data_IF_229961323369
#
_entry.id   IF_229961323369
#
_cell.length_a   1.000
_cell.length_b   1.000
_cell.length_c   1.000
_cell.angle_alpha   90.00
_cell.angle_beta   90.00
_cell.angle_gamma   90.00
#
_symmetry.space_group_name_H-M   'P 1'
#
loop_
_entity.id
_entity.type
_entity.pdbx_description
1 polymer ?
#
# COMPACT_ATOMS: atom_id res chain seq x y z
N UNK A 1 5.41 21.02 12.90
CA UNK A 1 4.17 19.29 12.21
C UNK A 1 4.78 19.33 11.26
N UNK A 2 5.53 18.18 10.94
CA UNK A 2 6.10 17.41 9.65
C UNK A 2 4.42 17.21 9.15
N UNK A 3 4.20 17.19 7.99
CA UNK A 3 3.11 16.54 6.87
C UNK A 3 3.17 15.49 6.50
N UNK A 4 2.58 14.44 6.61
CA UNK A 4 2.69 13.28 5.85
C UNK A 4 3.56 13.06 4.44
N UNK A 5 3.56 14.26 3.67
CA UNK A 5 4.03 14.54 2.54
C UNK A 5 5.29 15.06 2.70
N UNK A 6 5.66 15.80 3.83
CA UNK A 6 7.30 16.25 3.95
C UNK A 6 7.72 15.07 4.48
N UNK A 7 7.10 14.22 5.19
CA UNK A 7 8.16 13.00 5.85
C UNK A 7 8.15 11.82 4.95
N UNK A 8 7.40 11.90 3.22
CA UNK A 8 7.73 11.23 2.27
C UNK A 8 8.41 11.68 1.66
N UNK A 9 8.46 12.70 0.95
CA UNK A 9 9.66 13.49 0.69
C UNK A 9 10.81 13.61 1.08
N UNK A 10 11.49 13.80 2.43
CA UNK A 10 12.62 13.46 3.39
C UNK A 10 13.22 12.24 3.19
N UNK A 11 12.11 11.29 3.44
CA UNK A 11 12.86 9.82 3.36
C UNK A 11 12.95 9.46 1.92
N UNK A 12 12.38 9.97 0.99
CA UNK A 12 12.92 9.59 -0.26
C UNK A 12 13.93 10.29 -1.09
N UNK A 13 14.33 11.29 -0.42
CA UNK A 13 15.43 12.24 -0.34
C UNK A 13 16.60 11.74 0.43
N UNK A 14 16.65 11.02 1.29
CA UNK A 14 17.62 10.04 1.93
C UNK A 14 18.04 9.07 0.97
N UNK A 15 17.41 8.17 -0.09
CA UNK A 15 17.26 7.29 -0.91
C UNK A 15 16.73 7.66 -2.00
N UNK A 16 17.10 8.72 -2.71
CA UNK A 16 16.62 9.09 -4.15
C UNK A 16 16.05 7.90 -5.07
N UNK A 17 16.85 6.80 -5.34
CA UNK A 17 17.14 5.82 -6.80
C UNK A 17 15.93 4.75 -5.95
N UNK A 18 14.49 4.58 -6.00
CA UNK A 18 13.77 3.44 -5.49
C UNK A 18 13.58 2.69 -6.41
N UNK A 19 13.87 1.24 -6.14
CA UNK A 19 13.47 0.20 -6.92
C UNK A 19 11.92 0.54 -6.81
N UNK A 20 10.88 -0.41 -7.91
CA UNK A 20 9.42 -0.19 -7.76
C UNK A 20 9.14 -2.21 -8.40
N UNK A 21 7.91 -2.76 -8.08
CA UNK A 21 7.52 -3.88 -8.17
C UNK A 21 7.99 -4.79 -9.54
N UNK A 22 8.14 -4.03 -10.28
CA UNK A 22 7.96 -4.41 -12.02
C UNK A 22 9.58 -4.38 -11.96
N UNK A 23 10.77 -4.43 -10.94
CA UNK A 23 12.37 -4.66 -11.10
C UNK A 23 12.74 -3.26 -11.41
N UNK A 24 12.23 -1.83 -12.36
CA UNK A 24 12.90 -0.56 -12.55
C UNK A 24 13.22 -0.17 -11.72
N UNK A 25 14.15 1.22 -11.62
CA UNK A 25 14.32 1.95 -10.72
C UNK A 25 13.72 3.36 -11.00
N UNK A 26 13.21 4.09 -9.62
CA UNK A 26 12.90 5.88 -10.67
C UNK A 26 13.39 6.15 -9.67
N UNK A 27 14.05 7.20 -10.09
CA UNK A 27 15.03 8.38 -9.41
C UNK A 27 14.51 9.85 -9.15
N UNK A 28 13.95 9.90 -8.02
CA UNK A 28 13.47 11.25 -7.40
C UNK A 28 14.43 12.67 -7.49
N UNK A 29 14.20 13.39 -8.42
CA UNK A 29 15.05 14.37 -8.09
C UNK A 29 14.46 15.88 -7.09
N UNK A 30 15.30 16.39 -6.03
CA UNK A 30 14.73 17.47 -4.95
C UNK A 30 13.91 18.15 -5.45
N UNK A 31 12.72 18.63 -4.86
CA UNK A 31 11.62 19.66 -5.44
C UNK A 31 12.59 20.58 -5.27
N UNK A 32 11.57 21.58 -6.71
CA UNK A 32 12.30 23.22 -6.92
C UNK A 32 11.71 23.58 -5.76
N UNK A 33 12.54 24.79 -5.63
CA UNK A 33 12.11 25.69 -4.09
C UNK A 33 11.44 26.50 -4.67
N UNK A 34 9.72 26.94 -4.32
CA UNK A 34 9.24 28.64 -4.78
C UNK A 34 9.33 29.14 -3.69
N UNK A 35 8.97 30.60 -3.60
CA UNK A 35 8.64 31.85 -3.89
C UNK A 35 8.31 32.37 -2.53
N UNK A 36 6.92 31.80 -2.42
CA UNK A 36 5.66 31.88 -1.99
C UNK A 36 5.88 31.75 -0.37
N UNK A 37 5.63 32.15 0.80
CA UNK A 37 5.51 31.75 1.94
C UNK A 37 3.40 31.87 2.31
N UNK A 38 3.55 30.29 3.05
CA UNK A 38 1.84 30.49 2.89
C UNK A 38 1.49 28.89 3.70
N UNK A 39 0.11 28.98 3.83
CA UNK A 39 -0.33 27.53 4.17
C UNK A 39 -1.17 27.24 2.82
N UNK A 40 -0.26 25.72 2.47
CA UNK A 40 -0.59 24.57 1.47
C UNK A 40 -1.93 24.63 1.37
N UNK A 41 -1.95 24.85 0.11
CA UNK A 41 -3.92 24.62 -0.13
C UNK A 41 -3.93 23.10 -0.14
N UNK A 42 -3.23 22.33 -0.63
CA UNK A 42 -3.22 20.76 -0.39
C UNK A 42 -2.99 19.96 0.82
N UNK A 43 -1.91 20.25 1.42
CA UNK A 43 -1.66 19.49 2.33
C UNK A 43 -2.25 20.00 3.90
N UNK A 44 -2.46 21.39 3.78
CA UNK A 44 -2.62 22.42 4.94
C UNK A 44 -1.37 22.84 5.50
N UNK A 45 -0.35 22.36 5.43
CA UNK A 45 1.13 22.85 6.27
C UNK A 45 1.52 24.66 5.81
N UNK A 46 1.88 24.90 6.64
CA UNK A 46 2.62 26.24 6.43
C UNK A 46 3.69 25.73 5.96
N UNK A 47 3.91 26.59 4.65
CA UNK A 47 5.09 26.30 3.91
C UNK A 47 5.79 27.73 3.97
N UNK A 48 7.27 28.05 3.64
CA UNK A 48 8.49 29.20 3.25
C UNK A 48 8.81 28.76 2.02
N UNK A 49 8.82 27.98 1.64
CA UNK A 49 8.77 27.72 -0.21
C UNK A 49 7.65 26.96 -0.57
N UNK A 50 7.43 27.90 -1.53
CA UNK A 50 5.69 27.23 -2.37
C UNK A 50 5.52 28.04 -3.73
N UNK A 51 4.65 27.45 -4.63
CA UNK A 51 4.00 27.77 -5.61
C UNK A 51 3.03 27.99 -5.60
N UNK A 52 2.55 29.17 -7.09
CA UNK A 52 1.32 29.51 -7.16
C UNK A 52 0.35 27.90 -7.26
N UNK A 53 -0.90 27.95 -7.03
CA UNK A 53 -1.46 27.51 -7.21
C UNK A 53 -1.90 26.48 -8.66
N UNK A 54 -1.94 28.09 -9.49
CA UNK A 54 -2.54 27.75 -11.06
C UNK A 54 -1.48 27.38 -11.67
N UNK A 55 -0.10 27.30 -11.20
CA UNK A 55 1.08 26.45 -11.66
C UNK A 55 1.31 25.22 -11.53
N UNK A 56 0.55 24.83 -10.58
CA UNK A 56 1.11 23.47 -9.95
C UNK A 56 -0.47 22.13 -10.09
N UNK A 57 -1.53 23.05 -9.68
CA UNK A 57 -2.86 22.58 -9.98
C UNK A 57 -3.20 22.56 -11.65
N UNK A 58 -3.37 21.30 -12.10
CA UNK A 58 -3.55 21.75 -13.40
C UNK A 58 -5.55 21.52 -13.35
N UNK A 59 -6.05 22.38 -14.40
CA UNK A 59 -7.62 22.12 -14.64
C UNK A 59 -8.25 20.96 -14.58
N UNK A 60 -7.63 20.21 -15.04
CA UNK A 60 -7.85 18.41 -15.24
C UNK A 60 -7.64 17.91 -13.76
N UNK A 61 -7.04 18.72 -12.92
CA UNK A 61 -7.07 17.78 -11.55
C UNK A 61 -8.32 17.69 -10.65
N UNK A 62 -8.97 16.06 -10.91
CA UNK A 62 -10.20 16.18 -10.39
C UNK A 62 -10.16 16.11 -8.84
N UNK A 63 -9.13 15.76 -7.93
CA UNK A 63 -9.04 15.27 -6.41
C UNK A 63 -9.11 17.00 -5.47
N UNK A 64 -9.67 18.17 -6.47
CA UNK A 64 -9.81 19.53 -5.70
C UNK A 64 -10.83 19.15 -4.01
N UNK A 65 -11.39 18.81 -3.96
CA UNK A 65 -12.43 18.48 -3.12
C UNK A 65 -11.62 17.97 -2.27
N UNK A 66 -9.71 17.31 -2.12
CA UNK A 66 -9.15 17.11 -1.30
C UNK A 66 -8.06 18.28 -0.73
N UNK A 67 -8.19 19.69 -0.88
CA UNK A 67 -7.85 20.50 -0.74
C UNK A 67 -8.00 20.88 0.95
N UNK A 68 -7.19 20.75 2.08
CA UNK A 68 -7.27 21.04 3.29
C UNK A 68 -7.15 22.66 3.48
N UNK A 69 -6.80 23.27 2.58
CA UNK A 69 -6.82 24.70 3.13
C UNK A 69 -7.07 25.18 1.56
N UNK A 70 -8.40 24.89 1.20
CA UNK A 70 -9.15 25.33 -0.25
C UNK A 70 -9.48 27.22 -0.54
N UNK A 71 -9.22 27.78 0.43
CA UNK A 71 -9.04 29.08 0.32
C UNK A 71 -7.01 29.37 -0.31
N UNK A 72 -6.82 28.76 -0.15
CA UNK A 72 -5.07 28.93 -0.21
C UNK A 72 -5.00 29.25 -1.77
N UNK A 73 -4.10 30.28 -2.16
CA UNK A 73 -3.14 30.37 -3.04
C UNK A 73 -1.91 29.44 -3.04
N UNK A 74 -1.52 29.17 -2.01
CA UNK A 74 -0.03 28.59 -2.28
C UNK A 74 -0.24 27.01 -2.24
N UNK A 75 0.56 26.18 -3.23
CA UNK A 75 1.23 24.73 -2.98
C UNK A 75 2.30 24.82 -2.65
N UNK A 76 2.64 23.74 -1.25
CA UNK A 76 4.50 23.54 -1.01
C UNK A 76 4.89 22.57 -2.10
N UNK A 77 6.17 23.30 -2.20
CA UNK A 77 7.40 22.31 -3.07
C UNK A 77 7.06 20.52 -2.40
N UNK A 78 6.95 19.98 -1.29
CA UNK A 78 6.61 18.36 -1.16
C UNK A 78 5.44 18.27 -1.83
N UNK A 79 4.21 18.94 -2.03
CA UNK A 79 3.13 18.75 -2.95
C UNK A 79 3.24 18.82 -4.44
N UNK A 80 4.16 19.45 -4.47
CA UNK A 80 4.23 20.29 -6.15
C UNK A 80 5.10 18.90 -6.68
N UNK A 81 5.96 18.57 -5.65
CA UNK A 81 6.69 16.87 -6.11
C UNK A 81 6.17 16.38 -5.75
N UNK A 82 5.60 15.96 -5.11
CA UNK A 82 4.83 14.65 -4.81
C UNK A 82 3.74 14.34 -6.09
N UNK A 83 3.01 15.51 -6.70
CA UNK A 83 2.35 15.54 -8.16
C UNK A 83 3.17 15.56 -9.54
N UNK A 84 4.06 15.80 -8.95
CA UNK A 84 4.79 15.69 -10.90
C UNK A 84 5.53 14.06 -10.94
N UNK A 85 5.33 13.37 -9.77
CA UNK A 85 6.15 11.79 -9.80
C UNK A 85 4.86 10.86 -9.80
N UNK A 86 3.94 10.42 -11.12
CA UNK A 86 3.41 9.30 -11.04
C UNK A 86 3.48 7.76 -10.50
N UNK A 87 5.25 7.79 -10.14
CA UNK A 87 5.23 6.33 -9.42
C UNK A 87 4.63 6.77 -7.87
N UNK A 88 4.54 7.49 -7.25
CA UNK A 88 3.87 8.18 -6.07
C UNK A 88 2.26 7.61 -5.99
N UNK A 89 1.84 7.58 -7.22
CA UNK A 89 0.22 7.29 -7.42
C UNK A 89 -0.28 6.00 -8.11
N UNK A 90 0.90 5.70 -8.73
CA UNK A 90 0.78 4.05 -9.24
C UNK A 90 1.21 2.88 -8.65
N UNK A 91 2.44 3.21 -7.17
CA UNK A 91 2.51 2.11 -6.04
C UNK A 91 2.38 2.79 -4.93
N UNK A 92 2.08 1.47 -4.41
CA UNK A 92 1.94 1.66 -3.05
C UNK A 92 3.24 2.40 -2.06
N UNK A 93 3.48 3.22 -1.21
CA UNK A 93 4.26 4.14 -0.35
C UNK A 93 5.04 3.54 0.97
N UNK A 94 5.87 2.92 1.17
CA UNK A 94 6.24 2.76 2.51
C UNK A 94 7.09 3.64 2.83
N UNK A 95 7.14 4.87 4.09
CA UNK A 95 7.72 5.66 4.25
C UNK A 95 8.46 5.45 5.85
N UNK A 96 9.92 5.86 5.92
CA UNK A 96 10.61 5.48 7.40
C UNK A 96 11.51 6.83 7.61
N UNK A 97 11.91 6.40 8.82
CA UNK A 97 12.97 7.46 8.87
C UNK A 97 14.07 7.56 7.95
N UNK A 98 14.27 6.22 7.71
CA UNK A 98 15.75 5.90 6.89
C UNK A 98 15.47 6.39 5.23
N UNK A 99 14.45 6.08 4.60
CA UNK A 99 14.31 5.43 3.21
C UNK A 99 12.68 5.33 3.44
N UNK A 100 12.05 5.84 1.54
CA UNK A 100 10.63 5.36 0.80
C UNK A 100 11.02 4.50 0.09
N UNK A 101 10.56 3.28 0.26
CA UNK A 101 10.16 2.36 -0.25
C UNK A 101 8.78 1.59 -1.18
N UNK A 102 8.88 1.31 -2.60
CA UNK A 102 7.45 0.78 -3.25
C UNK A 102 7.32 -0.35 -3.13
N UNK A 103 6.81 -0.98 -2.15
CA UNK A 103 6.41 -2.45 -1.54
C UNK A 103 5.95 -2.84 -2.33
N UNK A 104 6.03 -4.29 -3.31
CA UNK A 104 5.21 -5.11 -3.53
C UNK A 104 4.26 -5.86 -2.70
N UNK A 105 3.31 -6.41 -2.93
CA UNK A 105 2.05 -6.90 -2.07
C UNK A 105 2.68 -7.83 -1.05
N UNK A 106 3.38 -8.57 -1.23
CA UNK A 106 4.25 -9.65 -0.30
C UNK A 106 4.55 -8.43 0.14
N UNK A 107 5.84 -7.46 0.17
CA UNK A 107 6.59 -6.78 1.22
C UNK A 107 5.23 -6.05 1.64
N UNK A 108 3.85 -5.63 1.35
CA UNK A 108 3.27 -4.82 2.38
C UNK A 108 2.28 -5.95 2.99
N UNK A 109 2.23 -7.24 2.62
CA UNK A 109 1.85 -8.20 3.76
C UNK A 109 2.96 -8.50 5.05
N UNK A 110 3.97 -8.61 4.85
CA UNK A 110 5.17 -8.47 5.54
C UNK A 110 4.91 -7.17 6.51
N UNK A 111 4.69 -6.09 6.10
CA UNK A 111 4.98 -4.78 6.82
C UNK A 111 3.77 -4.97 7.69
N UNK A 112 2.61 -5.12 6.97
CA UNK A 112 1.45 -5.38 7.99
C UNK A 112 1.71 -6.21 9.01
N UNK A 113 2.22 -7.33 9.13
CA UNK A 113 2.63 -8.51 10.03
C UNK A 113 3.66 -8.16 11.01
N UNK A 114 4.58 -7.07 10.67
CA UNK A 114 5.77 -6.58 11.22
C UNK A 114 6.16 -5.27 10.77
N UNK A 115 5.19 -3.86 11.28
CA UNK A 115 5.94 -2.75 11.06
C UNK A 115 6.70 -2.38 11.80
N UNK A 116 7.59 -0.82 10.99
CA UNK A 116 8.76 -0.59 11.47
C UNK A 116 8.45 0.03 12.67
N UNK A 117 9.66 0.45 13.13
CA UNK A 117 9.12 1.23 14.31
C UNK A 117 8.75 2.44 13.75
N UNK A 118 7.87 3.54 14.51
CA UNK A 118 7.72 4.64 14.01
C UNK A 118 8.72 5.45 14.38
N UNK A 119 8.73 6.50 13.60
CA UNK A 119 7.47 7.49 12.34
C UNK A 119 7.51 6.36 11.39
N UNK A 120 6.40 5.77 10.72
CA UNK A 120 6.23 5.84 9.31
C UNK A 120 4.97 5.93 8.65
N UNK A 121 5.14 6.03 7.20
CA UNK A 121 3.39 6.32 6.49
C UNK A 121 3.77 5.01 5.86
N UNK A 122 1.91 4.53 5.97
CA UNK A 122 1.95 2.99 4.67
C UNK A 122 0.71 3.54 3.69
N UNK A 123 0.97 3.88 2.95
CA UNK A 123 0.23 3.97 1.55
C UNK A 123 -0.26 2.37 0.49
N UNK A 124 -1.31 1.78 0.07
CA UNK A 124 -1.45 0.39 -0.28
C UNK A 124 -2.07 1.06 -1.65
N UNK A 125 -1.26 0.89 -2.88
CA UNK A 125 -1.94 0.88 -3.97
C UNK A 125 -2.93 -0.25 -4.64
N UNK A 126 -3.75 -0.37 -5.18
CA UNK A 126 -4.53 -1.51 -5.69
C UNK A 126 -4.86 -1.51 -6.90
N UNK A 127 -5.63 -0.13 -7.29
CA UNK A 127 -5.94 0.23 -8.84
C UNK A 127 -4.17 1.09 -9.50
N UNK A 128 -3.64 1.85 -8.37
CA UNK A 128 -2.41 2.45 -9.29
C UNK A 128 -2.88 3.80 -9.75
N UNK A 129 -4.22 3.85 -9.83
CA UNK A 129 -4.81 5.56 -10.23
C UNK A 129 -5.06 6.44 -9.27
N UNK A 130 -5.39 6.38 -7.56
CA UNK A 130 -5.29 7.52 -6.65
C UNK A 130 -4.20 7.83 -6.32
N UNK A 131 -4.27 9.06 -6.03
CA UNK A 131 -2.68 10.10 -5.48
C UNK A 131 -2.90 9.97 -4.11
N UNK A 132 -2.47 8.64 -3.53
CA UNK A 132 -2.54 7.88 -1.76
C UNK A 132 -2.17 9.14 -0.89
N UNK A 133 -0.68 9.42 -1.49
CA UNK A 133 0.15 10.05 -0.62
C UNK A 133 -0.71 11.46 0.07
N UNK A 134 -1.48 11.92 -0.92
CA UNK A 134 -2.38 13.39 -0.49
C UNK A 134 -3.26 13.04 0.70
N UNK A 135 -3.64 11.75 1.17
CA UNK A 135 -4.10 11.65 2.36
C UNK A 135 -3.47 10.31 2.90
N UNK A 136 -2.38 10.64 2.89
CA UNK A 136 -2.07 9.77 3.73
C UNK A 136 -1.49 10.18 5.41
N UNK A 137 -1.15 9.23 6.35
CA UNK A 137 -1.21 9.78 7.60
C UNK A 137 0.47 9.09 8.08
N UNK A 138 1.05 9.85 9.27
CA UNK A 138 2.00 9.10 9.99
C UNK A 138 1.36 8.43 11.21
N UNK A 139 2.42 6.93 11.32
CA UNK A 139 1.98 6.03 12.43
C UNK A 139 3.04 6.45 13.45
N UNK A 140 2.90 7.36 14.36
CA UNK A 140 4.31 7.71 15.75
C UNK A 140 4.23 7.41 16.76
N UNK A 141 3.54 6.68 16.84
CA UNK A 141 3.71 5.59 18.13
C UNK A 141 3.00 4.02 17.55
N UNK A 142 3.72 3.21 18.84
CA UNK A 142 3.40 1.40 19.12
C UNK A 142 1.87 1.62 18.71
N UNK A 143 0.90 0.50 18.66
CA UNK A 143 -0.43 0.30 18.88
C UNK A 143 -0.52 0.05 17.18
N UNK A 144 -2.10 0.48 17.08
CA UNK A 144 -2.72 0.73 15.78
C UNK A 144 -1.97 1.34 14.46
N UNK A 145 -1.39 0.69 13.52
CA UNK A 145 -0.97 1.55 12.58
C UNK A 145 -1.99 1.75 11.75
N UNK A 146 -1.64 3.34 11.09
CA UNK A 146 -2.40 3.71 9.87
C UNK A 146 -2.29 3.55 8.48
N UNK A 147 -2.89 2.95 7.87
CA UNK A 147 -3.02 1.84 6.71
C UNK A 147 -3.63 3.13 5.75
N UNK A 148 -3.37 3.55 4.64
CA UNK A 148 -4.06 4.21 3.47
C UNK A 148 -4.31 3.40 2.37
N UNK A 149 -5.56 2.78 2.55
CA UNK A 149 -5.68 1.67 1.24
C UNK A 149 -6.83 2.35 0.54
N UNK A 150 -6.20 2.55 -0.42
CA UNK A 150 -7.10 3.42 -1.95
C UNK A 150 -7.46 4.77 -0.93
N UNK A 151 -8.97 4.88 -0.94
CA UNK A 151 -9.49 5.93 -0.72
C UNK A 151 -10.28 5.30 0.98
N UNK A 152 -9.58 4.27 1.60
CA UNK A 152 -10.17 3.88 3.11
C UNK A 152 -8.61 4.04 3.57
N UNK A 153 -9.17 4.50 4.83
CA UNK A 153 -8.47 4.56 6.28
C UNK A 153 -8.53 3.31 7.02
N UNK A 154 -7.62 2.16 6.78
CA UNK A 154 -7.70 1.43 8.02
C UNK A 154 -7.10 1.30 9.13
N UNK A 155 -7.41 1.28 10.29
CA UNK A 155 -6.06 1.64 11.74
C UNK A 155 -6.29 0.12 12.09
N UNK A 156 -5.19 -0.60 12.35
CA UNK A 156 -5.17 -2.02 12.30
C UNK A 156 -3.98 -2.43 13.35
N UNK A 157 -3.82 -3.02 14.42
CA UNK A 157 -2.75 -3.58 15.09
C UNK A 157 -2.27 -4.95 13.89
N UNK A 158 -1.17 -5.54 14.12
CA UNK A 158 0.05 -6.55 13.99
C UNK A 158 -1.39 -7.60 13.95
N UNK A 159 -1.65 -8.13 15.58
CA UNK A 159 -2.61 -9.02 15.98
C UNK A 159 -4.05 -9.23 15.27
N UNK A 160 -4.42 -8.00 15.33
CA UNK A 160 -6.05 -7.93 14.49
C UNK A 160 -5.63 -8.32 12.74
N UNK A 161 -4.81 -7.73 12.46
CA UNK A 161 -4.60 -8.43 11.00
C UNK A 161 -3.85 -9.41 11.08
N UNK A 162 -2.98 -10.49 11.76
CA UNK A 162 -3.21 -11.66 11.73
C UNK A 162 -4.16 -12.58 12.05
N UNK A 163 -5.28 -12.10 12.42
CA UNK A 163 -6.75 -13.11 12.97
C UNK A 163 -7.52 -12.67 11.51
N UNK A 164 -7.29 -11.65 10.90
CA UNK A 164 -7.89 -11.86 9.55
C UNK A 164 -7.31 -12.52 8.64
N UNK A 165 -5.74 -12.70 8.48
CA UNK A 165 -5.19 -12.85 6.75
C UNK A 165 -5.37 -14.53 7.63
N UNK A 166 -4.99 -15.09 8.59
CA UNK A 166 -5.25 -16.67 8.66
C UNK A 166 -6.44 -17.23 8.09
N UNK A 167 -7.55 -17.27 8.47
CA UNK A 167 -8.57 -17.38 8.05
C UNK A 167 -8.50 -16.82 6.68
N UNK A 168 -8.30 -15.95 6.16
CA UNK A 168 -8.46 -15.72 4.74
C UNK A 168 -7.65 -16.71 4.13
N UNK A 169 -6.24 -16.82 3.67
CA UNK A 169 -5.48 -17.34 3.53
C UNK A 169 -5.80 -18.63 3.25
N UNK A 170 -6.04 -19.59 4.24
CA UNK A 170 -6.87 -20.71 4.61
C UNK A 170 -7.46 -20.76 3.46
N UNK A 171 -8.61 -20.31 3.74
CA UNK A 171 -10.28 -20.65 2.34
C UNK A 171 -9.59 -20.02 1.37
N UNK A 172 -8.51 -19.06 1.11
CA UNK A 172 -8.04 -18.75 -0.35
C UNK A 172 -7.51 -19.63 -1.18
N UNK A 173 -6.69 -20.81 -0.36
CA UNK A 173 -6.53 -22.04 -0.82
C UNK A 173 -7.16 -22.99 -1.57
N UNK A 174 -8.52 -23.09 -1.86
CA UNK A 174 -10.28 -23.50 -2.52
C UNK A 174 -10.89 -22.39 -2.92
N UNK A 175 -11.14 -21.60 -2.14
CA UNK A 175 -11.98 -20.47 -2.77
C UNK A 175 -11.41 -18.97 -3.47
N UNK A 176 -11.80 -18.62 -4.69
CA UNK A 176 -11.47 -17.38 -5.28
C UNK A 176 -11.86 -16.01 -3.97
N UNK A 177 -10.98 -15.05 -3.99
CA UNK A 177 -11.16 -13.78 -3.67
C UNK A 177 -12.45 -12.97 -3.74
N UNK A 178 -12.86 -13.17 -4.92
CA UNK A 178 -13.84 -13.00 -5.13
C UNK A 178 -15.17 -13.67 -4.41
N UNK A 179 -15.28 -15.02 -4.32
CA UNK A 179 -16.14 -15.74 -3.23
C UNK A 179 -16.15 -15.68 -1.79
N UNK A 180 -14.62 -15.38 -1.27
CA UNK A 180 -14.98 -14.64 -0.29
C UNK A 180 -14.75 -13.31 0.14
N UNK A 181 -14.85 -12.62 -1.06
CA UNK A 181 -15.05 -11.12 -0.52
C UNK A 181 -16.64 -11.20 -1.42
N UNK A 182 -17.22 -11.74 -1.65
CA UNK A 182 -19.25 -11.64 -1.52
C UNK A 182 -19.39 -12.54 -0.43
N UNK A 183 -19.17 -13.72 0.38
CA UNK A 183 -19.78 -14.62 0.55
C UNK A 183 -20.13 -15.48 0.20
N UNK A 184 -20.27 -15.23 -0.91
CA UNK A 184 -21.05 -16.24 -1.93
C UNK A 184 -20.26 -17.74 -2.30
N UNK A 185 -20.49 -18.75 -1.63
CA UNK A 185 -20.00 -20.34 -2.10
C UNK A 185 -20.29 -21.29 -2.37
N UNK A 186 -19.81 -21.68 -4.04
CA UNK A 186 -20.17 -22.98 -4.33
C UNK A 186 -20.45 -24.15 -3.37
N UNK A 187 -21.22 -24.91 -3.42
CA UNK A 187 -21.89 -26.37 -2.34
C UNK A 187 -20.59 -26.83 -2.24
N UNK A 188 -20.14 -27.66 -3.66
CA UNK A 188 -19.36 -28.47 -3.95
C UNK A 188 -17.27 -28.24 -3.24
N UNK A 189 -16.97 -26.67 -3.16
CA UNK A 189 -16.06 -26.65 -2.84
C UNK A 189 -15.62 -26.41 -1.41
N UNK A 190 -17.38 -26.07 -0.35
CA UNK A 190 -17.57 -26.35 0.45
C UNK A 190 -17.10 -27.29 1.28
N UNK A 191 -17.64 -28.92 0.59
CA UNK A 191 -17.70 -30.23 0.68
C UNK A 191 -16.42 -30.66 0.56
N UNK A 192 -15.62 -29.90 -0.50
CA UNK A 192 -14.30 -30.20 -0.65
C UNK A 192 -13.35 -30.01 0.81
N UNK A 193 -13.57 -28.87 1.00
CA UNK A 193 -12.63 -27.97 1.96
C UNK A 193 -13.28 -28.76 2.93
N UNK A 194 -14.41 -29.06 3.75
CA UNK A 194 -14.87 -29.57 4.68
C UNK A 194 -15.56 -28.64 5.56
N UNK A 195 -17.12 -28.93 5.48
CA UNK A 195 -18.33 -27.89 6.09
C UNK A 195 -17.47 -27.69 7.47
N UNK A 196 -17.37 -28.27 8.35
CA UNK A 196 -16.90 -28.05 9.96
C UNK A 196 -15.96 -26.75 9.93
N UNK A 197 -14.54 -27.39 9.19
CA UNK A 197 -13.59 -26.25 8.68
C UNK A 197 -14.04 -25.01 8.28
N UNK A 198 -14.70 -24.72 7.21
CA UNK A 198 -15.09 -23.76 6.23
C UNK A 198 -16.08 -22.88 6.96
N UNK A 199 -17.17 -23.30 7.94
CA UNK A 199 -17.50 -22.99 9.44
C UNK A 199 -17.32 -22.05 10.03
N UNK A 200 -15.95 -22.97 10.63
CA UNK A 200 -15.33 -22.15 11.74
C UNK A 200 -14.58 -20.94 11.09
N UNK A 201 -13.48 -21.01 10.26
CA UNK A 201 -12.64 -19.78 9.54
C UNK A 201 -14.00 -18.60 9.36
N UNK A 202 -14.95 -19.02 8.76
CA UNK A 202 -15.82 -17.99 8.26
C UNK A 202 -16.44 -17.58 9.19
N UNK A 203 -16.80 -17.93 10.46
CA UNK A 203 -17.32 -17.61 11.53
C UNK A 203 -15.97 -16.13 12.00
N UNK A 204 -15.14 -16.66 11.99
CA UNK A 204 -14.41 -15.64 12.69
C UNK A 204 -14.06 -14.01 11.48
N UNK A 205 -14.24 -14.62 10.45
CA UNK A 205 -14.25 -13.22 9.54
C UNK A 205 -15.74 -12.60 8.53
N UNK A 206 -16.10 -13.14 9.10
CA UNK A 206 -18.05 -12.59 7.96
C UNK A 206 -18.63 -11.42 8.48
N UNK A 207 -18.16 -11.11 9.98
CA UNK A 207 -18.29 -9.83 10.53
C UNK A 207 -17.69 -8.93 10.01
N UNK A 208 -16.63 -9.09 9.29
CA UNK A 208 -15.81 -8.11 9.00
C UNK A 208 -15.69 -8.14 7.61
N UNK A 209 -16.60 -8.62 6.43
CA UNK A 209 -16.07 -8.52 5.23
C UNK A 209 -16.54 -6.89 4.65
N UNK A 210 -17.08 -6.22 5.39
CA UNK A 210 -17.53 -5.28 5.04
C UNK A 210 -16.02 -3.92 5.14
N UNK A 211 -15.64 -4.07 6.24
CA UNK A 211 -14.20 -3.38 6.81
C UNK A 211 -13.40 -3.26 5.71
N UNK A 212 -12.31 -1.85 5.97
CA UNK A 212 -11.28 -1.96 5.53
C UNK A 212 -10.23 -2.73 5.78
N UNK A 213 -10.10 -3.04 6.77
CA UNK A 213 -9.05 -4.57 7.19
C UNK A 213 -9.39 -5.57 6.74
N UNK A 214 -10.51 -5.88 6.87
CA UNK A 214 -10.94 -7.13 5.84
C UNK A 214 -10.53 -7.12 4.35
N UNK A 215 -10.72 -5.64 3.89
CA UNK A 215 -10.16 -5.94 1.98
C UNK A 215 -9.08 -5.58 1.91
N UNK A 216 -8.35 -4.83 2.84
CA UNK A 216 -6.93 -4.67 2.66
C UNK A 216 -6.07 -6.24 3.21
N UNK A 217 -6.44 -7.16 3.78
CA UNK A 217 -5.69 -8.68 4.32
C UNK A 217 -6.35 -9.47 3.22
N UNK A 218 -7.42 -9.11 2.75
CA UNK A 218 -7.79 -10.05 1.60
C UNK A 218 -7.05 -9.86 0.65
N UNK A 219 -6.97 -8.19 0.01
CA UNK A 219 -5.71 -8.11 -0.66
C UNK A 219 -4.55 -8.41 -0.95
N UNK A 220 -3.93 -8.37 0.37
CA UNK A 220 -2.77 -8.82 0.19
C UNK A 220 -2.62 -10.12 0.66
N UNK A 221 -3.60 -11.24 0.51
CA UNK A 221 -3.44 -12.48 0.63
C UNK A 221 -2.27 -13.47 -0.20
N UNK A 222 -1.93 -14.49 0.15
CA UNK A 222 -1.47 -15.72 -0.95
C UNK A 222 -2.31 -16.84 -0.30
N UNK A 223 -2.07 -17.84 -1.83
CA UNK A 223 -1.45 -18.74 -1.65
C UNK A 223 -0.33 -19.45 -1.43
N UNK A 224 -0.40 -20.54 -0.89
CA UNK A 224 0.49 -21.41 -0.49
C UNK A 224 1.17 -21.97 -2.20
N UNK A 225 1.99 -21.75 -2.52
CA UNK A 225 2.85 -22.46 -4.05
C UNK A 225 2.90 -23.86 -3.36
N UNK A 226 2.42 -24.97 -3.60
CA UNK A 226 3.07 -25.89 -3.02
C UNK A 226 4.14 -26.43 -3.79
N UNK A 227 5.29 -26.48 -2.67
CA UNK A 227 6.57 -26.61 -3.37
C UNK A 227 6.74 -28.01 -4.05
N UNK A 228 7.04 -27.65 -5.10
CA UNK A 228 7.24 -28.50 -6.41
C UNK A 228 8.58 -28.68 -6.21
N UNK A 229 9.08 -30.06 -5.24
CA UNK A 229 10.08 -30.59 -5.52
C UNK A 229 10.39 -30.90 -7.03
N UNK A 230 11.29 -30.38 -7.64
CA UNK A 230 11.81 -30.77 -8.73
C UNK A 230 13.05 -31.96 -8.76
N UNK A 231 12.03 -32.92 -8.80
CA UNK A 231 12.39 -34.56 -9.06
C UNK A 231 13.06 -34.43 -10.39
N UNK A 232 14.12 -33.80 -10.88
CA UNK A 232 15.05 -33.77 -11.91
C UNK A 232 16.47 -34.56 -11.46
N UNK A 233 16.27 -35.89 -10.78
CA UNK A 233 17.68 -36.53 -10.72
C UNK A 233 16.87 -37.90 -11.77
N UNK A 234 18.14 -38.23 -12.49
CA UNK A 234 17.87 -39.83 -13.35
C UNK A 234 17.67 -40.06 -14.08
N UNK A 235 17.79 -39.74 -15.38
CA UNK A 235 18.03 -40.69 -16.54
C UNK A 235 19.57 -40.59 -17.07
N UNK A 236 20.42 -41.50 -16.45
CA UNK A 236 21.24 -42.26 -17.09
C UNK A 236 21.42 -42.55 -18.59
N UNK A 237 21.58 -42.93 -19.67
CA UNK A 237 22.92 -43.01 -20.08
C UNK A 237 23.45 -43.01 -21.34
N UNK A 238 24.53 -42.64 -22.09
CA UNK A 238 25.23 -43.36 -23.26
C UNK A 238 25.02 -43.44 -24.58
N UNK A 239 25.88 -42.89 -25.81
CA UNK A 239 26.68 -43.27 -26.58
C UNK A 239 27.73 -42.45 -26.94
N UNK A 240 28.57 -42.72 -26.44
CA UNK A 240 30.15 -43.21 -27.10
C UNK A 240 29.91 -42.31 -28.33
N UNK A 241 31.70 -42.34 -28.80
CA UNK A 241 32.67 -41.64 -29.58
C UNK A 241 32.71 -43.27 -30.50
N UNK A 242 32.50 -43.12 -31.70
CA UNK A 242 33.10 -42.94 -33.05
C UNK A 242 33.38 -41.94 -33.85
#
# INVERSE_FOLDING_TARGET
>A
MSCALEFIYEATMRTPDVAVPNGSTVHYDPAPRGELIGTCWLCGCLTTSGHPKNKIIKPTFTDSNLAKAPWSGVVCDHCAWALSYRSLRNYSILATWNEMRHPSRAEVREVLLNPPEPPFVLCVADSGQRWLHIRSKITYRDGPMIVRFEDLEVRITPLEFARLLEPIERLYQVFTKDEIASGTFKSHKIQEFGIAEWERLWSQIARHRASGAFKLALFVAQRKEEETECITASRHQTKMLV
#
